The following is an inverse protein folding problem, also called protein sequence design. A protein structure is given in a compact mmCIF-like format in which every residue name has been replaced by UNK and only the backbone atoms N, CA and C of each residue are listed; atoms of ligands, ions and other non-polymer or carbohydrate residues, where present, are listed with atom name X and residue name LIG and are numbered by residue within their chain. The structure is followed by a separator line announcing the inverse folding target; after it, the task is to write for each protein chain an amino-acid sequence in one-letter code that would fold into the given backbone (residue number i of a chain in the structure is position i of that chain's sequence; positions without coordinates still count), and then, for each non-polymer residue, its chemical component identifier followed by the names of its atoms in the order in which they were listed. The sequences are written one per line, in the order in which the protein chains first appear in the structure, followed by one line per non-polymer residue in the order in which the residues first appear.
data_IF_955863159205
#
_entry.id   IF_955863159205
#
_cell.length_a   1.000
_cell.length_b   1.000
_cell.length_c   1.000
_cell.angle_alpha   90.00
_cell.angle_beta   90.00
_cell.angle_gamma   90.00
#
_symmetry.space_group_name_H-M   'P 1'
#
loop_
_entity.id
_entity.type
_entity.pdbx_description
1 polymer ?
#
# COMPACT_ATOMS: atom_id res chain seq x y z
N UNK A 1 -0.08 -43.14 -3.09
CA UNK A 1 0.26 -42.39 -1.78
C UNK A 1 1.04 -42.28 -1.34
N UNK A 2 1.59 -41.25 -1.00
CA UNK A 2 3.17 -40.57 -0.74
C UNK A 2 3.75 -41.56 0.69
N UNK A 3 5.15 -41.49 0.50
CA UNK A 3 5.28 -42.60 1.99
C UNK A 3 5.72 -41.63 3.21
N UNK A 4 5.75 -42.12 4.04
CA UNK A 4 5.48 -41.28 5.57
C UNK A 4 6.56 -40.62 5.44
N UNK A 5 8.01 -41.63 5.08
CA UNK A 5 8.81 -40.19 4.66
C UNK A 5 9.04 -39.22 4.12
N UNK A 6 8.21 -39.24 3.27
CA UNK A 6 7.76 -37.78 2.27
C UNK A 6 7.01 -36.93 3.44
N UNK A 7 6.12 -37.59 3.71
CA UNK A 7 4.86 -36.58 4.45
C UNK A 7 5.75 -35.88 5.46
N UNK A 8 6.90 -36.66 6.30
CA UNK A 8 7.57 -35.94 7.17
C UNK A 8 8.31 -34.96 6.92
N UNK A 9 8.97 -34.89 5.01
CA UNK A 9 9.79 -34.49 5.19
C UNK A 9 8.88 -32.84 4.95
N UNK A 10 7.48 -33.28 4.53
CA UNK A 10 6.58 -31.99 4.24
C UNK A 10 6.40 -31.25 5.39
N UNK A 11 6.11 -31.84 6.51
CA UNK A 11 5.94 -31.39 7.83
C UNK A 11 6.65 -30.38 8.19
N UNK A 12 8.07 -30.87 8.07
CA UNK A 12 9.18 -29.91 8.82
C UNK A 12 9.26 -28.86 7.62
N UNK A 13 9.17 -29.21 6.64
CA UNK A 13 9.18 -27.89 5.67
C UNK A 13 8.28 -26.57 5.70
N UNK A 14 6.68 -27.31 6.27
CA UNK A 14 6.09 -26.53 6.75
C UNK A 14 5.56 -25.64 7.86
N UNK A 15 6.50 -26.53 9.10
CA UNK A 15 7.27 -25.83 10.26
C UNK A 15 7.41 -25.13 10.29
N UNK A 16 8.89 -25.31 9.47
CA UNK A 16 9.61 -23.94 8.48
C UNK A 16 8.95 -22.87 8.62
N UNK A 17 7.86 -23.01 7.54
CA UNK A 17 7.12 -22.10 6.80
C UNK A 17 6.48 -20.95 7.98
N UNK A 18 6.21 -21.66 9.08
CA UNK A 18 5.45 -21.33 9.73
C UNK A 18 6.31 -20.33 11.03
N UNK A 19 7.44 -20.57 11.08
CA UNK A 19 8.51 -19.69 12.39
C UNK A 19 8.94 -18.43 11.25
N UNK A 20 8.75 -18.68 9.70
CA UNK A 20 9.02 -17.32 9.01
C UNK A 20 8.15 -16.69 8.95
N UNK A 21 6.65 -17.32 8.66
CA UNK A 21 5.48 -16.13 9.04
C UNK A 21 5.22 -15.79 10.01
N UNK A 22 5.39 -16.60 11.14
CA UNK A 22 5.60 -15.93 12.47
C UNK A 22 6.44 -14.85 12.86
N UNK A 23 7.80 -14.84 12.49
CA UNK A 23 8.64 -13.99 12.52
C UNK A 23 8.12 -12.51 11.76
N UNK A 24 8.09 -13.12 10.57
CA UNK A 24 7.49 -11.54 9.83
C UNK A 24 6.29 -11.03 10.11
N UNK A 25 5.82 -11.53 10.56
CA UNK A 25 4.31 -11.21 11.51
C UNK A 25 4.92 -10.26 12.82
N UNK A 26 5.57 -10.60 13.59
CA UNK A 26 6.24 -9.30 14.51
C UNK A 26 7.24 -8.48 13.86
N UNK A 27 7.79 -8.59 13.44
CA UNK A 27 8.50 -7.28 12.58
C UNK A 27 7.72 -6.54 12.09
N UNK A 28 6.65 -7.30 11.39
CA UNK A 28 5.68 -6.28 10.59
C UNK A 28 4.61 -5.27 11.72
N UNK A 29 4.17 -5.93 12.73
CA UNK A 29 3.61 -5.27 13.70
C UNK A 29 4.42 -4.13 14.23
N UNK A 30 5.67 -4.50 14.97
CA UNK A 30 6.65 -3.19 14.76
C UNK A 30 6.73 -2.33 14.27
N UNK A 31 6.87 -2.40 12.83
CA UNK A 31 7.40 -1.71 11.74
C UNK A 31 5.20 -0.86 11.47
N UNK A 32 4.51 -1.59 11.56
CA UNK A 32 3.06 -0.55 11.77
C UNK A 32 3.02 0.21 12.66
N UNK A 33 3.52 -0.23 13.86
CA UNK A 33 3.39 0.98 15.27
C UNK A 33 4.69 2.30 15.01
N UNK A 34 5.76 1.92 14.73
CA UNK A 34 6.89 2.86 14.24
C UNK A 34 5.93 3.96 12.87
N UNK A 35 5.16 3.02 11.75
CA UNK A 35 5.26 4.01 10.87
C UNK A 35 3.56 5.14 11.27
N UNK A 36 2.66 4.18 12.16
CA UNK A 36 1.91 5.09 13.12
C UNK A 36 2.32 6.28 13.79
N UNK A 37 3.49 6.23 14.33
CA UNK A 37 4.23 7.09 15.23
C UNK A 37 4.53 7.78 14.04
N UNK A 38 4.63 8.02 12.86
CA UNK A 38 5.42 9.06 12.22
C UNK A 38 4.29 9.78 11.52
N UNK A 39 3.19 8.99 11.18
CA UNK A 39 1.80 9.57 10.57
C UNK A 39 1.79 10.80 11.96
N UNK A 40 1.32 10.33 12.49
CA UNK A 40 1.00 11.33 13.89
C UNK A 40 1.96 11.99 14.26
N UNK A 41 3.22 12.10 13.79
CA UNK A 41 4.67 13.05 13.87
C UNK A 41 4.10 14.25 13.58
N UNK A 42 3.75 13.64 12.16
CA UNK A 42 3.54 14.92 10.90
C UNK A 42 2.55 15.97 11.58
N UNK A 43 1.08 15.17 11.87
CA UNK A 43 -0.30 15.96 12.16
C UNK A 43 0.15 17.18 12.97
N UNK A 44 0.81 17.80 13.22
CA UNK A 44 0.87 18.75 14.00
C UNK A 44 0.98 19.81 12.70
N UNK A 45 1.81 19.55 12.08
CA UNK A 45 2.67 20.46 11.62
C UNK A 45 1.14 20.95 9.92
N UNK A 46 1.10 19.24 9.58
CA UNK A 46 -0.14 19.38 8.64
C UNK A 46 -1.56 20.20 9.18
N UNK A 47 -1.85 20.25 10.05
CA UNK A 47 -3.63 20.64 10.91
C UNK A 47 -2.83 22.16 10.80
N UNK A 48 -1.70 22.94 11.20
CA UNK A 48 -1.13 24.32 11.19
C UNK A 48 -1.38 24.58 10.11
N UNK A 49 -0.62 24.11 8.74
CA UNK A 49 -0.65 23.81 7.30
C UNK A 49 -2.24 24.64 6.91
N UNK A 50 -3.24 23.46 7.31
CA UNK A 50 -4.21 24.00 6.80
C UNK A 50 -5.13 24.68 7.14
N UNK A 51 -5.11 25.04 8.32
CA UNK A 51 -5.34 26.08 9.01
C UNK A 51 -5.09 27.68 8.77
N UNK A 52 -3.87 27.81 8.14
CA UNK A 52 -3.22 28.76 7.14
C UNK A 52 -3.94 28.87 6.14
N UNK A 53 -3.71 27.62 5.13
CA UNK A 53 -4.58 27.77 4.19
C UNK A 53 -6.10 28.27 3.89
N UNK A 54 -6.67 27.27 5.05
CA UNK A 54 -8.18 28.06 5.06
C UNK A 54 -8.13 29.66 5.32
N UNK A 55 -7.16 30.23 5.90
CA UNK A 55 -7.15 31.19 5.87
C UNK A 55 -7.03 32.19 4.85
N UNK A 56 -6.08 31.75 3.78
CA UNK A 56 -5.07 32.47 2.75
C UNK A 56 -6.67 32.44 1.94
N UNK A 57 -7.06 30.97 1.38
CA UNK A 57 -8.03 30.91 0.23
C UNK A 57 -9.09 31.79 0.95
N UNK A 58 -9.43 32.11 2.04
CA UNK A 58 -10.90 32.72 1.72
C UNK A 58 -10.18 34.41 1.36
N UNK A 59 -9.04 34.44 1.93
CA UNK A 59 -8.74 35.89 1.12
C UNK A 59 -8.44 36.44 -0.31
N UNK A 60 -8.01 35.40 -0.54
CA UNK A 60 -7.46 35.39 -1.81
C UNK A 60 -9.03 34.80 -3.36
N UNK A 61 -9.28 35.29 -3.87
CA UNK A 61 -10.81 34.74 -4.46
C UNK A 61 -10.80 35.63 -5.78
N UNK A 62 -11.50 35.01 -6.93
CA UNK A 62 -11.38 35.46 -8.24
C UNK A 62 -10.73 35.16 -9.29
N UNK A 63 -9.98 36.55 -9.83
CA UNK A 63 -8.81 36.61 -10.80
C UNK A 63 -7.92 36.19 -10.55
N UNK A 64 -7.94 36.78 -8.59
CA UNK A 64 -6.19 36.36 -7.86
C UNK A 64 -5.69 34.93 -7.67
N UNK A 65 -6.76 34.26 -8.09
CA UNK A 65 -6.74 32.62 -8.09
C UNK A 65 -5.73 32.18 -9.74
N UNK A 66 -6.11 32.76 -10.86
CA UNK A 66 -5.64 32.64 -12.10
C UNK A 66 -3.97 32.25 -11.91
N UNK A 67 -3.58 31.39 -12.52
CA UNK A 67 -2.00 31.00 -12.54
C UNK A 67 -1.69 30.50 -11.24
N UNK A 68 -2.47 30.74 -10.23
CA UNK A 68 -2.21 29.61 -9.03
C UNK A 68 -2.52 28.14 -8.78
N UNK A 69 -1.93 27.12 -7.86
CA UNK A 69 -2.55 26.21 -7.74
C UNK A 69 -4.16 25.63 -7.34
N UNK A 70 -4.56 27.29 -6.97
CA UNK A 70 -5.96 27.52 -6.95
C UNK A 70 -6.59 27.24 -7.91
N UNK A 71 -6.56 27.16 -9.12
CA UNK A 71 -7.07 27.68 -10.34
C UNK A 71 -8.09 26.38 -10.86
N UNK A 72 -9.39 26.61 -11.15
CA UNK A 72 -10.19 25.62 -11.67
C UNK A 72 -10.01 25.93 -12.99
N UNK A 73 -9.35 24.71 -13.77
CA UNK A 73 -9.75 24.61 -15.15
C UNK A 73 -10.96 24.73 -15.82
N UNK A 74 -11.37 25.72 -16.56
CA UNK A 74 -12.75 25.10 -17.55
C UNK A 74 -13.32 24.47 -17.81
N UNK A 75 -12.13 23.38 -18.74
CA UNK A 75 -12.18 22.36 -19.23
C UNK A 75 -11.02 21.45 -18.72
N UNK A 76 -11.64 20.13 -18.41
CA UNK A 76 -10.54 18.94 -18.40
C UNK A 76 -10.20 18.04 -18.84
N UNK A 77 -9.08 18.27 -19.79
CA UNK A 77 -8.88 17.61 -20.61
C UNK A 77 -7.27 16.17 -20.01
N UNK A 78 -6.49 16.67 -19.34
CA UNK A 78 -5.83 16.09 -18.61
C UNK A 78 -5.64 15.60 -17.51
N UNK A 79 -5.44 14.48 -16.84
CA UNK A 79 -5.09 14.54 -15.43
C UNK A 79 -3.86 13.66 -15.35
N UNK A 80 -2.97 13.95 -14.29
CA UNK A 80 -2.03 13.13 -13.62
C UNK A 80 -2.50 12.63 -12.09
N UNK A 81 -2.33 10.97 -11.99
CA UNK A 81 -2.46 10.32 -10.97
C UNK A 81 -1.26 9.82 -10.15
N UNK A 82 -1.51 10.22 -9.23
CA UNK A 82 0.13 9.85 -7.91
C UNK A 82 -0.94 8.02 -7.71
N UNK A 83 -0.13 7.22 -7.41
CA UNK A 83 -0.53 6.04 -7.36
C UNK A 83 0.57 5.61 -5.86
N UNK A 84 -0.01 5.20 -4.94
CA UNK A 84 1.33 4.75 -3.77
C UNK A 84 1.03 3.26 -3.75
N UNK A 85 2.01 2.28 -3.69
CA UNK A 85 1.85 1.21 -3.25
C UNK A 85 3.58 0.73 -2.67
N UNK A 86 3.60 -0.64 -2.27
CA UNK A 86 4.90 -1.22 -1.70
C UNK A 86 5.82 -1.21 -2.55
N UNK A 87 7.09 -1.51 -2.10
CA UNK A 87 8.14 -1.83 -2.81
C UNK A 87 8.14 -3.42 -3.33
N UNK A 88 7.40 -4.41 -1.96
CA UNK A 88 7.63 -5.46 -1.58
C UNK A 88 5.74 -6.03 -1.52
N UNK A 89 5.51 -7.79 -1.63
CA UNK A 89 4.83 -7.89 -1.93
C UNK A 89 3.98 -8.51 -0.10
N UNK A 90 3.01 -9.57 -0.13
CA UNK A 90 3.04 -10.61 1.65
C UNK A 90 2.74 -9.87 2.03
N UNK A 91 1.58 -8.83 1.18
CA UNK A 91 0.92 -7.53 2.27
C UNK A 91 -0.88 -7.89 2.15
N UNK A 92 -0.93 -9.39 1.68
CA UNK A 92 -2.66 -9.42 1.17
C UNK A 92 -2.96 -8.92 -0.08
N UNK A 93 -4.27 -8.37 -0.12
CA UNK A 93 -4.92 -7.73 -1.25
C UNK A 93 -4.43 -6.28 -1.36
N UNK A 94 -3.36 -5.94 -0.48
CA UNK A 94 -3.53 -4.36 -0.19
C UNK A 94 -3.22 -3.54 -1.58
N UNK A 95 -2.09 -4.18 -2.55
CA UNK A 95 -1.65 -3.73 -4.05
C UNK A 95 -2.82 -3.94 -5.06
N UNK A 96 -3.35 -5.30 -4.91
CA UNK A 96 -4.54 -5.40 -5.87
C UNK A 96 -5.10 -4.21 -5.79
N UNK A 97 -5.44 -4.40 -4.91
CA UNK A 97 -6.90 -3.40 -4.27
C UNK A 97 -6.35 -1.66 -5.30
N UNK A 98 -5.05 -1.41 -4.62
CA UNK A 98 -4.86 -0.19 -4.89
C UNK A 98 -4.56 -0.03 -6.47
N UNK A 99 -4.18 -0.93 -7.07
CA UNK A 99 -4.21 -0.83 -8.40
C UNK A 99 -5.41 -0.86 -9.14
N UNK A 100 -6.28 -1.99 -8.65
CA UNK A 100 -7.72 -1.84 -8.91
C UNK A 100 -8.09 -0.43 -8.97
N UNK A 101 -8.46 0.11 -8.11
CA UNK A 101 -9.08 1.61 -7.89
C UNK A 101 -8.27 2.56 -8.78
N UNK A 102 -6.90 2.43 -9.18
CA UNK A 102 -5.93 3.24 -9.79
C UNK A 102 -6.63 2.96 -11.51
N UNK A 103 -7.02 1.42 -11.61
CA UNK A 103 -7.76 1.00 -13.06
C UNK A 103 -9.05 1.68 -13.43
N UNK A 104 -9.81 1.82 -12.52
CA UNK A 104 -11.18 2.17 -12.68
C UNK A 104 -11.25 3.95 -13.12
N UNK A 105 -10.14 4.05 -11.79
CA UNK A 105 -10.47 5.67 -12.02
C UNK A 105 -9.46 6.47 -13.43
N UNK A 106 -8.99 5.39 -14.53
CA UNK A 106 -7.97 5.67 -15.37
C UNK A 106 -9.36 5.48 -16.54
N UNK A 107 -10.27 4.37 -16.28
CA UNK A 107 -10.91 4.00 -17.35
C UNK A 107 -12.22 5.34 -17.32
N UNK A 108 -12.44 5.67 -15.85
CA UNK A 108 -13.55 6.55 -15.57
C UNK A 108 -13.07 7.86 -16.84
N UNK A 109 -12.01 8.07 -16.71
CA UNK A 109 -11.38 9.63 -16.98
C UNK A 109 -11.52 9.83 -18.46
N UNK A 110 -11.09 8.28 -19.13
CA UNK A 110 -10.71 8.12 -20.63
C UNK A 110 -11.92 8.31 -21.23
N UNK A 111 -13.30 7.34 -20.23
CA UNK A 111 -14.59 7.70 -20.97
C UNK A 111 -15.07 8.72 -21.15
N UNK A 112 -14.27 10.08 -20.27
CA UNK A 112 -14.93 11.51 -20.39
C UNK A 112 -14.09 12.07 -21.27
N UNK A 113 -13.11 11.53 -22.24
CA UNK A 113 -12.53 11.91 -23.19
C UNK A 113 -11.03 12.65 -22.77
N UNK A 114 -10.41 12.21 -21.35
CA UNK A 114 -9.59 13.15 -20.49
C UNK A 114 -8.55 11.95 -21.13
N UNK A 115 -6.87 12.53 -21.22
CA UNK A 115 -5.95 11.53 -20.75
C UNK A 115 -5.76 11.66 -19.69
N UNK A 116 -4.75 10.19 -19.23
CA UNK A 116 -4.21 10.33 -17.65
C UNK A 116 -2.55 9.95 -18.13
N UNK A 117 -1.97 10.63 -17.21
CA UNK A 117 -0.34 10.17 -17.05
C UNK A 117 -0.31 10.16 -15.19
N UNK A 118 0.24 8.42 -14.99
CA UNK A 118 0.46 7.99 -14.11
C UNK A 118 2.22 8.14 -13.47
N UNK A 119 1.88 8.75 -12.42
CA UNK A 119 3.25 8.74 -11.54
C UNK A 119 3.38 7.93 -9.96
N UNK A 120 4.25 7.05 -9.99
CA UNK A 120 4.29 5.82 -8.89
C UNK A 120 5.03 6.08 -7.80
N UNK A 121 4.65 5.59 -6.64
CA UNK A 121 5.48 5.38 -5.70
C UNK A 121 5.33 4.02 -5.32
N UNK A 122 6.64 3.08 -5.06
CA UNK A 122 6.97 2.18 -4.67
C UNK A 122 6.86 1.18 -6.35
N UNK A 123 7.23 0.46 -6.12
CA UNK A 123 8.11 -0.46 -6.95
C UNK A 123 6.77 -1.63 -7.65
N UNK A 124 5.67 -1.89 -7.07
CA UNK A 124 4.21 -2.96 -7.42
C UNK A 124 4.10 -2.19 -8.15
N UNK A 125 3.55 -1.16 -7.84
CA UNK A 125 2.71 -0.30 -8.71
C UNK A 125 3.75 0.33 -10.14
N UNK A 126 4.80 0.67 -10.10
CA UNK A 126 5.62 0.77 -11.22
C UNK A 126 5.46 -0.51 -12.29
N UNK A 127 5.77 -1.66 -11.82
CA UNK A 127 6.07 -2.89 -12.44
C UNK A 127 4.53 -3.09 -13.09
N UNK A 128 3.38 -2.71 -12.75
CA UNK A 128 2.08 -3.38 -12.96
C UNK A 128 1.98 -2.16 -14.43
N UNK A 129 2.05 -0.72 -14.03
CA UNK A 129 1.74 0.06 -15.15
C UNK A 129 2.74 0.07 -16.19
N UNK A 130 4.12 -0.63 -16.24
CA UNK A 130 5.19 -1.12 -17.25
C UNK A 130 4.86 -2.51 -17.69
N UNK A 131 4.00 -3.28 -17.17
CA UNK A 131 3.73 -4.28 -17.76
C UNK A 131 2.50 -4.11 -18.87
N UNK A 132 1.30 -3.08 -18.12
CA UNK A 132 0.29 -2.87 -19.18
C UNK A 132 0.51 -1.76 -20.20
N UNK A 133 2.01 -1.32 -20.33
CA UNK A 133 2.02 -0.89 -21.49
C UNK A 133 2.06 0.64 -21.08
N UNK A 134 1.95 0.85 -20.11
CA UNK A 134 1.63 2.57 -19.30
C UNK A 134 2.80 3.08 -18.91
N UNK A 135 4.36 3.50 -19.17
CA UNK A 135 4.99 4.03 -18.93
C UNK A 135 5.05 4.91 -17.90
N UNK A 136 5.19 4.91 -16.60
CA UNK A 136 4.83 6.24 -15.42
C UNK A 136 5.65 7.50 -16.00
N UNK A 137 5.11 8.33 -15.60
CA UNK A 137 5.44 9.62 -16.12
C UNK A 137 6.72 9.90 -15.07
N UNK A 138 6.86 9.16 -13.86
CA UNK A 138 7.59 10.10 -12.74
C UNK A 138 7.69 8.73 -12.01
N UNK A 139 8.78 8.23 -11.74
CA UNK A 139 8.58 7.30 -10.18
C UNK A 139 9.77 7.30 -8.91
N UNK A 140 9.28 6.78 -7.89
CA UNK A 140 10.12 6.38 -6.79
C UNK A 140 10.09 5.67 -6.20
N UNK A 141 11.01 4.82 -6.30
CA UNK A 141 10.89 3.33 -4.95
C UNK A 141 11.90 3.61 -4.40
N UNK A 142 11.79 2.25 -3.19
CA UNK A 142 13.40 2.11 -2.39
C UNK A 142 12.76 3.29 -1.05
N UNK A 143 11.65 3.64 -1.22
CA UNK A 143 11.16 4.57 0.21
C UNK A 143 11.54 4.32 1.41
N UNK A 144 11.34 2.83 1.66
CA UNK A 144 11.69 2.65 3.07
C UNK A 144 10.77 2.46 3.90
N UNK A 145 10.63 1.81 5.04
CA UNK A 145 9.99 2.31 5.91
C UNK A 145 9.50 3.42 7.20
N UNK A 146 10.22 4.66 6.86
CA UNK A 146 10.76 6.00 7.20
C UNK A 146 10.97 6.59 6.06
N UNK A 147 10.83 7.26 4.84
CA UNK A 147 11.11 7.95 4.35
C UNK A 147 10.92 9.54 4.65
N UNK A 148 12.04 10.29 4.30
CA UNK A 148 12.20 11.70 4.44
C UNK A 148 11.53 12.34 3.50
N UNK A 149 10.63 13.65 3.59
CA UNK A 149 9.99 14.22 3.00
C UNK A 149 10.92 14.63 1.29
N UNK A 150 12.28 14.35 1.17
CA UNK A 150 13.63 14.58 -0.11
C UNK A 150 12.70 13.60 -0.56
N UNK A 151 12.69 12.33 -0.04
CA UNK A 151 12.44 11.45 -0.93
C UNK A 151 11.04 11.12 -2.16
N UNK A 152 10.19 12.14 -1.46
CA UNK A 152 8.88 12.11 -2.46
C UNK A 152 9.18 13.65 -3.60
N UNK A 153 10.16 14.36 -3.04
CA UNK A 153 9.71 15.39 -3.50
C UNK A 153 10.10 15.51 -5.42
N UNK A 154 10.74 14.55 -5.77
CA UNK A 154 11.24 14.66 -7.33
C UNK A 154 10.02 14.24 -7.84
N UNK A 155 9.11 13.48 -7.31
CA UNK A 155 8.07 12.80 -8.30
C UNK A 155 7.08 14.14 -7.84
N UNK A 156 6.56 14.43 -6.60
CA UNK A 156 6.32 15.81 -6.50
C UNK A 156 5.66 16.75 -7.34
N UNK A 157 7.45 17.51 -6.91
CA UNK A 157 7.73 18.55 -8.03
C UNK A 157 7.06 18.21 -9.29
N UNK A 158 7.28 17.43 -9.85
CA UNK A 158 7.32 17.24 -11.73
C UNK A 158 5.64 16.76 -11.47
N UNK A 159 5.20 16.57 -10.80
CA UNK A 159 3.44 16.65 -11.29
C UNK A 159 2.97 17.66 -10.79
N UNK A 160 3.62 18.42 -10.39
CA UNK A 160 2.79 19.76 -9.51
C UNK A 160 2.81 20.81 -11.07
N UNK A 161 4.74 20.94 -11.30
CA UNK A 161 4.66 21.50 -12.41
C UNK A 161 4.34 21.51 -14.16
N UNK A 162 3.97 19.91 -13.98
CA UNK A 162 2.85 19.49 -14.86
C UNK A 162 1.67 20.73 -14.80
N UNK A 163 1.03 20.74 -13.87
CA UNK A 163 -0.43 21.53 -13.25
C UNK A 163 0.15 22.85 -13.53
N UNK A 164 0.85 23.47 -13.29
CA UNK A 164 1.75 24.55 -13.54
C UNK A 164 1.52 25.13 -14.53
N UNK A 165 2.55 24.50 -15.72
CA UNK A 165 2.63 24.08 -17.11
C UNK A 165 1.89 24.37 -17.94
N UNK A 166 0.53 24.08 -17.48
CA UNK A 166 -0.65 23.50 -18.53
C UNK A 166 -0.55 22.00 -19.10
N UNK A 167 -0.01 21.07 -18.32
CA UNK A 167 0.19 19.87 -19.20
C UNK A 167 -0.99 18.88 -18.39
N UNK A 168 -1.40 19.05 -17.20
CA UNK A 168 -2.47 18.61 -16.42
C UNK A 168 -3.58 19.91 -15.88
N UNK A 169 -4.81 19.16 -16.17
CA UNK A 169 -5.49 20.30 -15.74
C UNK A 169 -6.12 19.93 -13.77
N UNK A 170 -5.67 18.27 -13.52
CA UNK A 170 -6.24 18.27 -12.50
C UNK A 170 -5.21 17.03 -11.84
N UNK A 171 -4.91 17.27 -10.42
CA UNK A 171 -4.18 16.19 -10.00
C UNK A 171 -4.98 15.00 -9.18
N UNK A 172 -4.70 13.97 -8.83
CA UNK A 172 -4.98 13.44 -7.89
C UNK A 172 -4.14 12.22 -7.35
N UNK A 173 -4.19 11.68 -6.22
CA UNK A 173 -3.81 10.31 -5.08
C UNK A 173 -4.53 9.63 -4.74
N UNK A 174 -3.87 8.44 -5.44
CA UNK A 174 -4.88 6.59 -4.97
C UNK A 174 -3.50 6.40 -3.78
N UNK A 175 -3.85 6.07 -2.77
CA UNK A 175 -3.11 5.68 -1.79
C UNK A 175 -3.79 4.50 -0.63
N UNK A 176 -3.48 3.81 0.36
CA UNK A 176 -3.89 2.75 1.26
C UNK A 176 -4.27 3.60 2.55
N UNK A 177 -5.35 3.94 2.71
CA UNK A 177 -5.88 4.38 4.11
C UNK A 177 -5.83 3.53 4.78
N UNK A 178 -5.44 3.98 5.94
CA UNK A 178 -5.28 3.19 7.35
C UNK A 178 -6.62 3.19 8.32
N UNK A 179 -7.55 2.19 8.07
CA UNK A 179 -8.52 2.12 9.03
C UNK A 179 -8.42 1.89 10.84
N UNK A 180 -7.75 0.74 10.28
CA UNK A 180 -7.77 -0.05 11.86
C UNK A 180 -6.64 -0.84 11.88
N UNK A 181 -5.99 -1.84 12.17
CA UNK A 181 -4.95 -2.92 12.19
C UNK A 181 -5.24 -4.08 10.84
N UNK A 182 -7.00 -4.28 10.96
CA UNK A 182 -7.60 -5.37 10.02
C UNK A 182 -8.09 -4.82 8.71
N UNK A 183 -8.49 -3.87 8.58
CA UNK A 183 -8.87 -2.87 7.14
C UNK A 183 -8.23 -1.64 6.55
N UNK A 184 -7.73 -1.52 5.93
CA UNK A 184 -6.91 -0.41 5.27
C UNK A 184 -7.68 -0.50 3.36
N UNK A 185 -8.28 0.90 3.04
CA UNK A 185 -8.67 0.78 2.45
C UNK A 185 -8.25 1.50 0.95
N UNK A 186 -8.29 1.13 -0.02
CA UNK A 186 -7.80 2.36 -1.41
C UNK A 186 -8.72 3.95 -0.97
N UNK A 187 -8.14 4.88 -1.24
CA UNK A 187 -8.46 5.85 -1.01
C UNK A 187 -8.60 7.14 -2.14
N UNK A 188 -8.71 7.76 -3.17
CA UNK A 188 -8.56 8.77 -3.76
C UNK A 188 -8.86 10.03 -3.56
N UNK A 189 -7.77 11.18 -3.65
CA UNK A 189 -7.97 12.32 -3.07
C UNK A 189 -7.79 13.29 -4.02
N UNK A 190 -8.39 13.87 -4.78
CA UNK A 190 -7.94 15.36 -5.74
C UNK A 190 -6.50 16.40 -4.71
N UNK A 191 -5.52 16.68 -5.46
CA UNK A 191 -4.65 17.38 -4.63
C UNK A 191 -4.56 18.75 -5.47
N UNK A 192 -5.16 18.63 -6.86
CA UNK A 192 -5.18 19.78 -7.64
C UNK A 192 -6.04 19.94 -8.01
N UNK A 193 -7.10 20.92 -8.70
CA UNK A 193 -6.50 22.31 -8.07
C UNK A 193 -6.71 22.49 -6.60
N UNK A 194 -6.14 22.90 -5.77
CA UNK A 194 -6.38 22.91 -4.19
C UNK A 194 -7.52 23.64 -3.59
N UNK A 195 -8.62 22.70 -3.34
CA UNK A 195 -9.57 23.16 -2.27
C UNK A 195 -9.06 23.70 -0.84
N UNK A 196 -10.00 24.89 -0.52
CA UNK A 196 -10.04 25.41 0.35
C UNK A 196 -10.42 24.17 1.44
N UNK A 197 -9.53 24.33 2.32
CA UNK A 197 -10.01 23.16 3.50
C UNK A 197 -11.08 23.23 4.60
N UNK A 198 -11.79 22.76 4.74
CA UNK A 198 -13.21 22.61 5.45
C UNK A 198 -13.07 22.95 6.63
N UNK A 199 -12.78 23.61 7.70
CA UNK A 199 -12.00 24.17 9.53
C UNK A 199 -13.57 23.93 9.86
N UNK A 200 -13.90 23.25 10.81
CA UNK A 200 -15.16 23.08 11.14
C UNK A 200 -15.22 24.12 12.20
N UNK A 201 -14.12 24.59 13.06
CA UNK A 201 -13.84 25.56 14.23
C UNK A 201 -13.18 26.83 13.17
N UNK A 202 -13.69 27.59 13.10
CA UNK A 202 -13.21 28.92 13.01
C UNK A 202 -12.13 29.81 14.12
N UNK A 203 -11.19 29.08 13.88
CA UNK A 203 -10.33 30.28 15.14
C UNK A 203 -10.02 31.65 14.63
N UNK A 204 -10.64 32.39 14.86
CA UNK A 204 -11.06 33.67 14.25
C UNK A 204 -9.12 34.38 15.34
N UNK A 205 -8.07 33.82 14.38
CA UNK A 205 -6.85 34.03 14.28
C UNK A 205 -6.53 35.15 13.02
N UNK A 206 -5.97 35.75 13.26
CA UNK A 206 -5.74 37.41 12.58
C UNK A 206 -4.33 37.07 12.41
N UNK A 207 -3.84 36.63 11.33
CA UNK A 207 -2.59 36.37 10.74
C UNK A 207 -2.26 37.37 9.35
N UNK A 208 -1.03 38.03 10.14
CA UNK A 208 -0.63 39.01 9.28
C UNK A 208 0.61 38.21 8.52
N UNK A 209 0.69 38.22 6.85
CA UNK A 209 1.41 38.12 6.15
C UNK A 209 2.04 39.13 5.59
N UNK A 210 3.64 38.14 5.36
CA UNK A 210 4.66 39.08 4.69
C UNK A 210 5.61 38.36 3.83
N UNK A 211 5.55 39.21 2.21
CA UNK A 211 5.11 40.60 2.41
C UNK A 211 3.91 40.96 1.64
N UNK A 212 2.91 39.98 1.97
CA UNK A 212 1.56 39.52 1.83
C UNK A 212 0.99 38.75 1.07
N UNK A 213 -0.50 38.77 1.13
CA UNK A 213 -1.20 37.48 1.04
C UNK A 213 -1.08 36.51 -0.49
N UNK A 214 -0.98 37.33 -1.50
CA UNK A 214 -0.68 36.53 -2.99
C UNK A 214 1.14 35.88 -2.62
N UNK A 215 1.34 36.79 -2.56
CA UNK A 215 2.94 36.15 -2.35
C UNK A 215 2.95 34.90 -0.80
N UNK A 216 2.96 35.11 -0.23
CA UNK A 216 2.63 33.91 0.94
C UNK A 216 1.59 32.46 0.42
N UNK A 217 0.48 33.14 0.24
CA UNK A 217 -0.05 31.70 -0.61
C UNK A 217 0.66 30.95 -1.71
N UNK A 218 1.27 32.41 -2.71
CA UNK A 218 1.94 31.22 -4.05
C UNK A 218 3.18 30.40 -3.49
N UNK A 219 4.15 31.13 -2.92
CA UNK A 219 4.70 30.17 -1.54
C UNK A 219 4.60 28.97 -1.04
N UNK A 220 3.31 29.12 -0.54
CA UNK A 220 3.02 28.04 0.85
C UNK A 220 2.37 26.79 0.18
N UNK A 221 1.34 27.05 -1.29
CA UNK A 221 0.44 26.32 -2.18
C UNK A 221 1.54 24.93 -2.70
N UNK A 222 2.49 25.34 -3.34
CA UNK A 222 3.16 23.79 -3.38
C UNK A 222 3.40 23.02 -1.91
N UNK A 223 3.92 23.47 -1.14
CA UNK A 223 4.07 22.95 0.45
C UNK A 223 3.10 22.53 0.51
N UNK A 224 1.95 23.07 0.56
CA UNK A 224 0.78 22.38 1.06
C UNK A 224 0.64 20.96 0.37
N UNK A 225 0.55 21.04 -0.73
CA UNK A 225 0.60 19.51 -2.28
C UNK A 225 1.23 18.56 -1.35
N UNK A 226 2.41 19.07 -1.17
CA UNK A 226 3.84 18.11 -0.88
C UNK A 226 3.44 17.64 0.43
N UNK A 227 3.00 18.31 1.33
CA UNK A 227 2.77 17.78 2.35
C UNK A 227 1.36 16.18 2.81
N UNK A 228 0.72 16.64 1.71
CA UNK A 228 -0.59 16.05 1.75
C UNK A 228 0.17 14.91 1.04
N UNK A 229 0.91 15.04 0.03
CA UNK A 229 1.56 13.48 -0.93
C UNK A 229 2.47 12.95 0.11
N UNK A 230 2.90 13.20 1.08
CA UNK A 230 3.77 12.54 2.01
C UNK A 230 2.88 12.07 3.29
N UNK A 231 2.18 12.91 3.49
CA UNK A 231 1.08 12.05 4.66
C UNK A 231 0.43 11.16 3.86
N UNK A 232 0.11 10.69 2.60
CA UNK A 232 -0.15 9.71 1.79
C UNK A 232 0.59 8.85 2.21
N UNK A 233 1.55 9.07 1.58
CA UNK A 233 2.76 7.78 1.54
C UNK A 233 3.62 7.15 3.11
N UNK A 234 3.14 8.11 3.94
CA UNK A 234 3.39 7.86 5.40
C UNK A 234 2.26 6.89 5.72
N UNK A 235 0.91 7.36 5.72
CA UNK A 235 -0.41 6.21 5.98
C UNK A 235 -0.14 4.84 5.23
N UNK A 236 0.07 5.26 3.81
CA UNK A 236 0.45 4.21 2.82
C UNK A 236 1.31 2.81 3.56
N UNK A 237 2.26 3.46 4.26
CA UNK A 237 3.50 2.65 4.79
C UNK A 237 2.62 1.87 6.09
N UNK A 238 2.06 2.59 6.79
CA UNK A 238 1.51 2.04 7.96
C UNK A 238 0.38 1.17 7.51
N UNK A 239 -0.77 1.14 6.33
CA UNK A 239 -1.31 0.05 6.11
C UNK A 239 -0.72 -0.80 5.76
N UNK A 240 0.36 -0.72 4.94
CA UNK A 240 1.45 -1.88 4.11
C UNK A 240 1.53 -2.63 5.30
N UNK A 241 2.34 -2.17 6.06
CA UNK A 241 2.98 -3.33 7.20
C UNK A 241 1.84 -3.63 7.90
N UNK A 242 0.65 -2.83 8.54
CA UNK A 242 -0.84 -3.63 8.64
C UNK A 242 -1.16 -4.63 8.07
N UNK A 243 -1.32 -5.20 6.92
CA UNK A 243 -1.66 -5.80 5.97
C UNK A 243 -0.96 -6.78 5.51
N UNK A 244 0.36 -6.58 5.74
CA UNK A 244 1.41 -7.77 5.77
C UNK A 244 0.96 -8.68 7.18
N UNK A 245 1.26 -8.22 8.25
CA UNK A 245 0.94 -8.57 9.64
C UNK A 245 0.00 -9.71 10.00
N UNK A 246 -1.19 -8.95 9.34
CA UNK A 246 -2.55 -9.67 9.39
C UNK A 246 -2.44 -11.12 8.17
N UNK A 247 -1.63 -10.74 6.80
CA UNK A 247 -1.20 -12.19 5.94
C UNK A 247 -0.53 -12.63 6.86
N UNK A 248 0.73 -12.58 7.48
CA UNK A 248 1.67 -13.74 7.94
C UNK A 248 0.65 -14.12 9.18
N UNK A 249 -0.09 -13.67 10.04
CA UNK A 249 -0.77 -14.28 10.93
C UNK A 249 -1.57 -15.42 10.34
N UNK A 250 -1.87 -15.22 9.30
CA UNK A 250 -3.04 -15.98 9.01
C UNK A 250 -2.04 -17.18 8.33
N UNK A 251 -1.03 -17.13 7.16
CA UNK A 251 -0.36 -17.87 6.62
C UNK A 251 0.28 -18.41 7.86
N UNK A 252 0.69 -18.09 9.04
CA UNK A 252 1.26 -18.91 10.17
C UNK A 252 0.22 -19.96 10.62
N UNK A 253 -0.84 -19.69 10.62
CA UNK A 253 -2.15 -20.17 11.27
C UNK A 253 -2.95 -21.06 10.15
N UNK A 254 -2.48 -21.53 8.84
CA UNK A 254 -2.78 -21.84 7.72
C UNK A 254 -1.61 -23.16 7.96
N UNK A 255 -0.42 -22.65 8.16
CA UNK A 255 0.94 -23.49 8.36
C UNK A 255 0.79 -24.46 8.84
N UNK A 256 -0.05 -23.78 10.68
CA UNK A 256 -0.44 -25.15 11.67
C UNK A 256 -1.73 -26.20 11.29
N UNK A 257 -2.87 -25.14 10.88
CA UNK A 257 -3.78 -26.26 10.48
C UNK A 257 -3.42 -27.76 9.17
N UNK A 258 -2.28 -26.81 8.61
CA UNK A 258 -1.46 -28.14 7.69
C UNK A 258 -0.84 -29.45 8.40
N UNK A 259 -0.02 -28.59 9.35
CA UNK A 259 0.86 -29.67 9.77
C UNK A 259 0.51 -30.81 10.80
N UNK A 260 -0.96 -30.26 11.05
CA UNK A 260 -2.09 -30.61 12.40
C UNK A 260 -2.83 -32.14 11.37
N UNK A 261 -3.01 -31.90 9.69
CA UNK A 261 -3.34 -32.66 8.92
C UNK A 261 -2.74 -33.68 8.62
N UNK A 262 -1.25 -33.38 8.01
CA UNK A 262 -0.06 -34.25 7.83
C UNK A 262 0.31 -34.87 8.43
N UNK A 263 0.11 -34.43 9.57
CA UNK A 263 0.85 -35.06 10.91
C UNK A 263 -0.72 -36.16 10.82
N UNK A 264 -1.75 -36.59 11.06
CA UNK A 264 -2.48 -37.96 10.61
C UNK A 264 -2.43 -38.57 9.44
N UNK A 265 -1.80 -37.95 8.38
CA UNK A 265 -1.41 -38.10 7.16
C UNK A 265 -0.62 -39.40 7.44
N UNK A 266 0.10 -38.96 8.11
CA UNK A 266 1.99 -39.18 8.46
C UNK A 266 1.55 -40.50 9.21
N UNK A 267 0.90 -40.63 10.54
CA UNK A 267 0.30 -41.41 11.42
C UNK A 267 -0.46 -42.91 10.49
N UNK A 268 -1.37 -42.48 9.56
CA UNK A 268 -1.93 -42.82 9.13
C UNK A 268 -1.52 -43.80 7.72
N UNK A 269 -0.24 -43.30 7.06
CA UNK A 269 1.25 -43.76 6.33
C UNK A 269 1.94 -44.88 7.13
N UNK A 270 2.40 -44.01 7.80
CA UNK A 270 2.88 -45.20 8.81
C UNK A 270 2.24 -46.28 9.66
N UNK A 271 1.19 -46.67 10.23
CA UNK A 271 0.49 -47.72 10.48
C UNK A 271 -0.01 -48.54 9.46
N UNK A 272 -0.12 -48.18 7.78
CA UNK A 272 -0.25 -49.05 7.16
C UNK A 272 1.10 -49.76 6.28
N UNK A 273 2.09 -49.02 6.86
CA UNK A 273 3.97 -49.58 6.39
C UNK A 273 3.99 -50.41 7.22
N UNK A 274 3.50 -50.43 8.44
CA UNK A 274 4.03 -51.32 9.62
C UNK A 274 3.02 -52.59 9.22
N UNK A 275 1.96 -52.44 9.15
CA UNK A 275 0.58 -53.53 8.95
C UNK A 275 1.06 -54.42 7.74
N UNK A 276 1.65 -53.87 6.43
CA UNK A 276 2.10 -54.35 5.10
C UNK A 276 3.17 -55.32 5.84
N UNK A 277 4.46 -54.74 6.25
CA UNK A 277 5.25 -55.10 6.96
C UNK A 277 5.30 -56.83 7.79
N UNK A 278 4.42 -56.10 8.35
CA UNK A 278 4.15 -57.45 9.75
C UNK A 278 3.08 -59.00 8.46
N UNK A 279 2.13 -58.17 7.46
CA UNK A 279 1.31 -59.20 6.35
C UNK A 279 2.48 -59.87 5.81
N UNK A 280 3.87 -59.33 5.20
CA UNK A 280 4.57 -59.86 4.86
C UNK A 280 5.33 -60.69 5.36
N UNK A 281 5.70 -60.46 6.38
CA UNK A 281 6.15 -61.24 7.58
C UNK A 281 5.27 -62.76 7.45
N UNK A 282 4.58 -62.52 8.04
CA UNK A 282 3.41 -63.46 8.17
C UNK A 282 3.59 -64.50 7.07
N UNK A 283 3.10 -63.72 6.09
CA UNK A 283 2.85 -64.91 4.65
C UNK A 283 3.98 -65.81 4.05
N UNK A 284 5.67 -64.89 4.29
CA UNK A 284 6.24 -65.78 4.29
C UNK A 284 6.98 -66.61 5.25
N UNK A 285 6.57 -66.66 6.58
CA UNK A 285 6.72 -67.72 7.51
C UNK A 285 5.31 -68.49 7.51
N UNK A 286 4.50 -68.41 6.62
CA UNK A 286 3.48 -69.36 6.63
C UNK A 286 3.80 -70.30 5.29
N UNK A 287 4.65 -69.34 4.52
CA UNK A 287 5.19 -70.28 3.25
C UNK A 287 6.31 -71.45 3.40
N UNK A 288 7.09 -70.38 4.22
CA UNK A 288 8.26 -71.10 4.72
C UNK A 288 7.30 -72.68 5.43
N UNK A 289 6.50 -72.85 6.01
CA UNK A 289 5.97 -73.60 7.03
C UNK A 289 5.31 -74.82 5.78
N UNK A 290 4.70 -74.33 4.63
CA UNK A 290 4.29 -75.10 3.79
C UNK A 290 5.34 -75.88 3.14
N UNK A 291 6.29 -75.34 2.71
CA UNK A 291 7.01 -75.70 2.01
C UNK A 291 7.92 -76.65 3.18
N UNK A 292 7.86 -76.97 4.16
CA UNK A 292 8.02 -78.01 4.79
C UNK A 292 7.44 -79.21 4.71
N UNK A 293 6.12 -79.40 4.62
CA UNK A 293 5.24 -80.72 4.20
C UNK A 293 5.15 -81.06 2.88
#
# INVERSE_FOLDING_TARGET
MPSSREIKRRIRSVKNVAQITRAMEMVSASKMRRAQRNVLATRPYADRMREVMANLTARVVGAARRGTLLEKRETVKSVALLVVTPDRGLCGSLVANVLRRAGRFITEQRAMGRTVDVYTFGRKGRDFFLRTGFAPAGEATRLGDAPKLEAILGVAISAINGFQSGKYDELYIIYSEFINTLVQRPAIKQLLPVESPDISTTTNVDYTYEPGEEEVLNSILPRYVETQIYQAVLESIASEHSARMVAMRNATNNAKDLVRDLTLSFNKARQAAITKEVSEIASGAAALTSXXQ
#
